data_IF_202563298988
#
_entry.id   IF_202563298988
#
_cell.length_a   1.000
_cell.length_b   1.000
_cell.length_c   1.000
_cell.angle_alpha   90.00
_cell.angle_beta   90.00
_cell.angle_gamma   90.00
#
_symmetry.space_group_name_H-M   'P 1'
#
loop_
_entity.id
_entity.type
_entity.pdbx_description
1 polymer ?
#
# COMPACT_ATOMS: atom_id res chain seq x y z
N UNK A 1 5.01 -7.69 3.50
CA UNK A 1 5.65 -7.07 2.51
C UNK A 1 6.88 -7.40 2.14
N UNK A 2 7.99 -7.82 1.24
CA UNK A 2 9.56 -8.30 1.38
C UNK A 2 10.34 -6.81 2.31
N UNK A 3 9.83 -5.78 1.60
CA UNK A 3 10.49 -4.18 2.12
C UNK A 3 9.56 -3.26 2.80
N UNK A 4 9.86 -2.89 4.01
CA UNK A 4 9.86 -2.32 5.18
C UNK A 4 9.59 -0.73 4.42
N UNK A 5 8.78 0.28 5.80
CA UNK A 5 8.89 1.45 5.06
C UNK A 5 10.29 1.84 5.65
N UNK A 6 10.96 1.87 6.26
CA UNK A 6 12.22 2.61 6.53
C UNK A 6 13.18 2.28 4.57
N UNK A 7 12.84 1.21 4.34
CA UNK A 7 13.49 0.64 3.28
C UNK A 7 12.62 1.52 2.07
N UNK A 8 11.86 1.47 1.74
CA UNK A 8 11.11 2.15 0.62
C UNK A 8 10.87 4.10 1.04
N UNK A 9 10.46 4.12 2.50
CA UNK A 9 9.76 5.43 2.30
C UNK A 9 10.76 6.41 2.70
N UNK A 10 12.01 5.74 3.00
CA UNK A 10 12.74 6.98 3.78
C UNK A 10 14.34 6.64 3.17
N UNK A 11 15.32 5.05 2.80
CA UNK A 11 16.00 4.73 2.25
C UNK A 11 15.89 4.97 0.72
N UNK A 12 14.74 4.60 0.54
CA UNK A 12 14.75 4.83 -1.04
C UNK A 12 13.98 6.00 -1.74
N UNK A 13 13.85 7.34 -0.48
CA UNK A 13 13.25 8.60 -0.69
C UNK A 13 14.46 9.09 -1.05
N UNK A 14 15.58 8.95 0.37
CA UNK A 14 17.35 9.91 0.12
C UNK A 14 17.91 8.94 -1.26
N UNK A 15 17.85 7.85 -1.50
CA UNK A 15 18.56 7.48 -2.85
C UNK A 15 18.12 8.25 -4.36
N UNK A 16 16.33 8.05 -4.32
CA UNK A 16 15.94 8.76 -5.23
C UNK A 16 16.27 10.36 -5.15
N UNK A 17 16.42 11.05 -4.60
CA UNK A 17 16.33 12.66 -4.20
C UNK A 17 18.42 12.32 -4.85
N UNK A 18 19.59 11.93 -4.13
CA UNK A 18 20.22 11.56 -4.61
C UNK A 18 20.77 11.54 -5.67
N UNK A 19 20.26 11.16 -6.66
CA UNK A 19 20.03 10.78 -7.93
C UNK A 19 19.79 11.27 -8.63
N UNK A 20 19.60 12.88 -8.24
CA UNK A 20 18.65 13.92 -8.42
C UNK A 20 17.26 14.09 -9.18
N UNK A 21 16.29 12.58 -8.15
CA UNK A 21 15.11 12.95 -8.86
C UNK A 21 14.24 14.15 -7.91
N UNK A 22 13.38 14.79 -8.23
CA UNK A 22 12.53 15.97 -8.00
C UNK A 22 11.50 15.49 -7.31
N UNK A 23 10.53 14.92 -7.63
CA UNK A 23 9.37 14.29 -7.00
C UNK A 23 9.33 12.87 -6.68
N UNK A 24 8.98 12.87 -5.46
CA UNK A 24 8.97 11.67 -4.98
C UNK A 24 7.52 11.68 -4.06
N UNK A 25 7.15 10.20 -3.92
CA UNK A 25 6.17 10.42 -3.17
C UNK A 25 5.78 8.43 -2.97
N UNK A 26 5.95 8.00 -1.53
CA UNK A 26 5.40 7.01 -1.10
C UNK A 26 4.33 7.21 -0.54
N UNK A 27 3.16 5.85 -1.07
CA UNK A 27 2.00 5.65 -0.65
C UNK A 27 1.98 4.86 0.23
N UNK A 28 0.90 4.90 1.58
CA UNK A 28 0.58 4.34 2.40
C UNK A 28 0.11 3.45 2.70
N UNK A 29 0.35 1.71 2.80
CA UNK A 29 -0.02 0.39 2.33
C UNK A 29 -1.82 0.67 3.18
N UNK A 30 -2.53 -0.40 2.81
CA UNK A 30 -4.08 -0.08 2.83
C UNK A 30 -4.09 -0.39 4.21
N UNK A 31 -3.30 -1.67 4.95
CA UNK A 31 -3.03 -2.23 6.13
C UNK A 31 -4.83 -2.23 6.28
N UNK A 32 -4.86 -2.44 7.94
CA UNK A 32 -6.05 -1.91 8.35
C UNK A 32 -7.00 -0.52 8.50
N UNK A 33 -6.87 0.12 7.45
CA UNK A 33 -7.82 1.26 6.76
C UNK A 33 -9.07 0.84 6.52
N UNK A 34 -9.82 1.75 6.86
CA UNK A 34 -11.48 1.95 6.35
C UNK A 34 -11.58 1.38 5.03
N UNK A 35 -10.92 2.52 4.29
CA UNK A 35 -11.19 1.50 2.64
C UNK A 35 -10.55 0.41 2.19
N UNK A 36 -9.44 -0.10 2.84
CA UNK A 36 -9.17 -1.56 2.26
C UNK A 36 -9.72 -2.44 3.08
N UNK A 37 -10.29 -1.94 4.35
CA UNK A 37 -11.28 -3.33 5.01
C UNK A 37 -13.12 -3.13 4.08
N UNK A 38 -13.40 -2.19 3.87
CA UNK A 38 -14.41 -2.42 2.82
C UNK A 38 -14.08 -2.70 1.68
N UNK A 39 -12.91 -2.49 0.61
CA UNK A 39 -12.80 -3.45 -0.57
C UNK A 39 -12.92 -4.47 -0.28
N UNK A 40 -11.90 -4.94 1.28
CA UNK A 40 -12.17 -6.56 1.11
C UNK A 40 -13.31 -7.32 1.51
N UNK A 41 -14.31 -7.00 2.17
CA UNK A 41 -15.41 -6.94 2.49
C UNK A 41 -16.34 -7.27 1.50
N UNK A 42 -16.30 -6.06 0.53
CA UNK A 42 -17.08 -5.86 -1.11
C UNK A 42 -16.34 -7.64 -1.55
N UNK A 43 -15.19 -7.66 -2.15
CA UNK A 43 -14.98 -8.82 -2.85
C UNK A 43 -15.58 -9.89 -2.76
N UNK A 44 -15.05 -10.40 -0.27
CA UNK A 44 -15.41 -11.48 -0.01
C UNK A 44 -17.40 -11.87 0.01
N UNK A 45 -18.15 -10.86 0.23
CA UNK A 45 -19.45 -11.00 -0.13
C UNK A 45 -19.72 -11.17 -1.59
N UNK A 46 -19.32 -10.65 -2.46
CA UNK A 46 -19.28 -11.09 -4.13
C UNK A 46 -19.00 -12.57 -4.36
N UNK A 47 -17.81 -12.97 -3.81
CA UNK A 47 -17.30 -14.30 -3.81
C UNK A 47 -18.19 -15.44 -3.17
N UNK A 48 -18.88 -14.85 -1.87
CA UNK A 48 -19.29 -15.37 -1.29
C UNK A 48 -20.92 -15.92 -1.82
N UNK A 49 -21.48 -15.17 -2.21
CA UNK A 49 -23.00 -14.63 -2.60
C UNK A 49 -23.70 -16.11 -2.80
N UNK A 50 -22.94 -16.88 -3.64
CA UNK A 50 -23.71 -18.42 -4.07
C UNK A 50 -23.71 -19.22 -2.82
N UNK A 51 -22.88 -19.01 -1.89
CA UNK A 51 -22.38 -20.63 -0.44
C UNK A 51 -23.52 -19.89 0.69
N UNK A 52 -23.40 -18.23 0.93
CA UNK A 52 -24.68 -18.14 2.12
C UNK A 52 -25.93 -17.10 1.60
#
# INVERSE_FOLDING_TARGET
CLETLEELAIRGKEQFLAAGGEQFASLTCLNTSDPGMAMLETLVRRELAGWI
#
